data_IF_215850010871
#
_entry.id   IF_215850010871
#
_cell.length_a   1.000
_cell.length_b   1.000
_cell.length_c   1.000
_cell.angle_alpha   90.00
_cell.angle_beta   90.00
_cell.angle_gamma   90.00
#
_symmetry.space_group_name_H-M   'P 1'
#
loop_
_entity.id
_entity.type
_entity.pdbx_description
1 polymer ?
#
# COMPACT_ATOMS: atom_id res chain seq x y z
N UNK A 1 23.48 42.93 -1.34
CA UNK A 1 23.43 41.79 -0.15
C UNK A 1 22.12 41.06 -0.70
N UNK A 2 22.73 40.18 -1.79
CA UNK A 2 21.06 38.86 -1.86
C UNK A 2 20.89 38.17 -0.91
N UNK A 3 19.41 38.11 -0.49
CA UNK A 3 18.82 37.23 0.45
C UNK A 3 18.47 36.20 -0.47
N UNK A 4 18.84 35.20 -0.25
CA UNK A 4 18.54 33.75 -0.60
C UNK A 4 17.22 33.31 0.70
N UNK A 5 16.62 33.16 -0.12
CA UNK A 5 15.11 32.50 0.56
C UNK A 5 15.67 30.86 0.30
N UNK A 6 15.50 30.47 1.49
CA UNK A 6 16.01 28.44 1.87
C UNK A 6 14.31 28.65 1.24
N UNK A 7 14.58 27.45 0.30
CA UNK A 7 13.36 26.50 -0.21
C UNK A 7 13.49 25.72 0.74
N UNK A 8 12.06 25.58 1.87
CA UNK A 8 11.74 24.46 2.79
C UNK A 8 11.20 23.73 2.13
N UNK A 9 11.64 22.70 1.17
CA UNK A 9 11.22 21.56 0.61
C UNK A 9 10.49 20.88 1.42
N UNK A 10 8.80 20.70 1.44
CA UNK A 10 8.09 20.19 2.31
C UNK A 10 8.81 18.36 1.72
N UNK A 11 9.57 17.73 2.71
CA UNK A 11 9.78 16.41 2.45
C UNK A 11 8.42 16.06 3.26
N UNK A 12 7.90 15.06 2.01
CA UNK A 12 6.45 14.46 2.23
C UNK A 12 7.60 13.04 2.48
N UNK A 13 7.17 12.72 3.95
CA UNK A 13 8.03 12.07 4.89
C UNK A 13 7.19 10.33 4.41
N UNK A 14 6.96 9.87 3.46
CA UNK A 14 6.40 8.67 2.84
C UNK A 14 7.07 7.32 3.23
N UNK A 15 7.90 7.37 4.50
CA UNK A 15 8.73 6.15 4.73
C UNK A 15 8.27 5.63 6.28
N UNK A 16 7.29 5.65 6.71
CA UNK A 16 6.58 5.10 8.36
C UNK A 16 5.50 3.99 8.60
N UNK A 17 6.36 2.64 7.82
CA UNK A 17 5.23 1.69 8.13
C UNK A 17 5.97 0.56 7.81
N UNK A 18 7.86 0.84 8.37
CA UNK A 18 8.78 -0.63 8.75
C UNK A 18 8.31 -0.77 10.93
N UNK A 19 7.73 0.15 11.19
CA UNK A 19 7.69 -0.30 12.35
C UNK A 19 5.95 -0.91 13.29
N UNK A 20 5.16 -1.33 11.87
CA UNK A 20 4.35 -2.57 11.80
C UNK A 20 4.83 -3.74 11.47
N UNK A 21 5.56 -4.04 10.95
CA UNK A 21 6.51 -4.92 10.55
C UNK A 21 6.51 -6.16 11.74
N UNK A 22 7.38 -5.40 12.77
CA UNK A 22 7.57 -6.75 13.60
C UNK A 22 6.21 -6.99 14.71
N UNK A 23 5.47 -5.78 14.75
CA UNK A 23 4.33 -6.46 15.88
C UNK A 23 3.24 -7.29 14.86
N UNK A 24 3.60 -7.26 13.61
CA UNK A 24 2.35 -7.86 12.80
C UNK A 24 3.15 -9.24 12.34
N UNK A 25 4.43 -8.97 12.31
CA UNK A 25 5.30 -10.47 12.12
C UNK A 25 5.46 -11.52 13.48
N UNK A 26 5.26 -11.06 14.99
CA UNK A 26 5.09 -11.76 15.85
C UNK A 26 3.59 -11.42 15.95
N UNK A 27 2.56 -10.91 15.86
CA UNK A 27 1.42 -11.69 15.94
C UNK A 27 0.83 -12.47 15.16
N UNK A 28 1.92 -12.93 13.41
CA UNK A 28 1.36 -14.24 12.46
C UNK A 28 2.48 -14.74 12.98
N UNK A 29 3.36 -14.94 13.73
CA UNK A 29 4.43 -16.31 14.15
C UNK A 29 3.30 -16.74 15.66
N UNK A 30 2.75 -16.06 16.21
CA UNK A 30 1.99 -16.30 17.52
C UNK A 30 0.79 -17.06 17.27
N UNK A 31 0.21 -16.62 15.97
CA UNK A 31 -0.99 -17.34 15.43
C UNK A 31 -0.91 -18.32 14.80
N UNK A 32 1.06 -18.70 14.01
CA UNK A 32 0.97 -19.98 13.30
C UNK A 32 1.17 -20.85 14.30
N UNK A 33 1.35 -20.61 15.60
CA UNK A 33 1.63 -21.45 16.95
C UNK A 33 0.51 -21.63 17.85
N UNK A 34 -0.42 -21.16 17.49
CA UNK A 34 -1.70 -21.23 18.44
C UNK A 34 -2.73 -22.19 17.72
N UNK A 35 -2.72 -23.50 18.11
CA UNK A 35 -3.14 -24.39 16.60
C UNK A 35 -4.50 -24.74 16.74
N UNK A 36 -5.68 -23.72 17.40
CA UNK A 36 -7.00 -23.94 17.79
C UNK A 36 -7.47 -22.39 17.56
N UNK A 37 -8.70 -22.67 16.12
CA UNK A 37 -9.70 -21.68 16.62
C UNK A 37 -9.04 -20.17 15.49
N UNK A 38 -8.35 -19.91 14.82
CA UNK A 38 -8.40 -19.42 13.88
C UNK A 38 -9.13 -19.58 12.69
N UNK A 39 -9.68 -18.74 11.80
CA UNK A 39 -10.05 -19.61 10.64
C UNK A 39 -8.79 -18.75 9.22
N UNK A 40 -7.55 -19.35 9.87
CA UNK A 40 -6.43 -19.42 9.25
C UNK A 40 -6.36 -20.14 7.72
N UNK A 41 -5.68 -19.57 7.00
CA UNK A 41 -5.37 -20.06 5.68
C UNK A 41 -6.27 -21.37 5.13
N UNK A 42 -6.90 -21.98 4.57
CA UNK A 42 -7.53 -23.88 4.22
C UNK A 42 -6.06 -24.07 3.91
N UNK A 43 -6.37 -25.94 4.48
CA UNK A 43 -5.06 -26.57 4.12
C UNK A 43 -5.53 -27.38 2.82
N UNK A 44 -4.92 -26.68 1.66
CA UNK A 44 -5.60 -27.16 0.09
C UNK A 44 -4.63 -28.85 0.06
N UNK A 45 -3.58 -29.39 0.87
CA UNK A 45 -2.88 -30.53 0.76
C UNK A 45 -4.33 -32.31 0.61
N UNK A 46 -5.05 -31.80 0.84
CA UNK A 46 -6.29 -32.49 0.38
C UNK A 46 -7.29 -32.56 -0.83
N UNK A 47 -6.99 -31.51 -1.98
CA UNK A 47 -6.89 -31.04 -3.25
C UNK A 47 -6.41 -32.56 -4.46
N UNK A 48 -5.17 -32.90 -3.91
CA UNK A 48 -4.73 -34.42 -4.34
C UNK A 48 -5.22 -35.67 -4.22
N UNK A 49 -6.16 -35.41 -3.23
CA UNK A 49 -6.82 -37.08 -2.91
C UNK A 49 -7.70 -37.39 -4.57
N UNK A 50 -7.74 -38.74 -4.76
CA UNK A 50 -8.47 -38.79 -5.96
C UNK A 50 -9.93 -39.07 -5.16
N UNK A 51 -11.07 -37.72 -5.32
CA UNK A 51 -12.22 -38.08 -4.85
C UNK A 51 -12.83 -39.10 -5.91
N UNK A 52 -13.22 -39.85 -5.57
CA UNK A 52 -14.18 -40.84 -6.17
C UNK A 52 -15.51 -39.73 -7.06
N UNK A 53 -15.44 -39.76 -8.57
CA UNK A 53 -16.33 -38.75 -8.67
C UNK A 53 -17.81 -39.53 -8.48
N UNK A 54 -18.26 -38.85 -7.72
CA UNK A 54 -19.58 -38.54 -7.62
C UNK A 54 -20.27 -38.07 -8.63
N UNK A 55 -20.50 -38.20 -9.84
CA UNK A 55 -21.33 -37.92 -11.31
C UNK A 55 -22.25 -36.80 -10.43
N UNK A 56 -22.30 -35.71 -10.03
CA UNK A 56 -23.40 -34.78 -10.08
C UNK A 56 -23.00 -34.21 -11.33
N UNK A 57 -24.29 -33.75 -12.43
CA UNK A 57 -24.38 -33.05 -13.30
C UNK A 57 -23.79 -31.77 -12.91
N UNK A 58 -22.57 -31.47 -13.53
CA UNK A 58 -22.04 -29.83 -13.76
C UNK A 58 -23.05 -28.76 -13.94
N UNK A 59 -23.29 -27.86 -13.16
CA UNK A 59 -23.95 -27.04 -13.26
C UNK A 59 -23.85 -25.88 -14.10
N UNK A 60 -24.47 -25.17 -14.60
CA UNK A 60 -23.74 -24.07 -15.79
C UNK A 60 -23.11 -23.08 -15.39
N UNK A 61 -22.06 -22.25 -15.81
CA UNK A 61 -20.89 -21.50 -15.18
C UNK A 61 -21.67 -20.34 -14.36
N UNK A 62 -22.94 -19.66 -15.10
CA UNK A 62 -23.58 -18.81 -14.50
C UNK A 62 -24.57 -19.06 -13.17
N UNK A 63 -24.68 -20.13 -12.86
CA UNK A 63 -25.62 -20.51 -11.54
C UNK A 63 -24.73 -19.74 -10.18
N UNK A 64 -25.54 -19.42 -9.05
CA UNK A 64 -25.50 -19.12 -8.26
C UNK A 64 -24.91 -19.71 -7.02
N UNK A 65 -23.63 -20.41 -6.82
CA UNK A 65 -23.67 -21.71 -6.11
C UNK A 65 -23.57 -21.05 -4.21
N UNK A 66 -23.13 -20.04 -3.65
CA UNK A 66 -23.51 -19.54 -2.51
C UNK A 66 -23.97 -18.27 -2.64
N UNK A 67 -24.10 -17.44 -1.42
CA UNK A 67 -24.51 -15.85 -1.25
C UNK A 67 -23.30 -15.99 0.04
N UNK A 68 -23.39 -14.44 0.46
CA UNK A 68 -22.07 -14.47 1.38
C UNK A 68 -21.91 -12.68 1.26
N UNK A 69 -22.95 -12.37 2.59
CA UNK A 69 -22.95 -10.84 3.01
C UNK A 69 -24.01 -10.16 1.82
N UNK A 70 -24.94 -10.74 0.94
CA UNK A 70 -25.34 -10.27 0.04
C UNK A 70 -24.48 -10.54 -1.73
N UNK A 71 -23.09 -10.74 -1.74
CA UNK A 71 -22.63 -11.17 -2.37
C UNK A 71 -23.23 -12.58 -3.31
N UNK A 72 -23.09 -12.19 -4.47
CA UNK A 72 -23.43 -13.87 -5.22
C UNK A 72 -22.02 -14.37 -5.64
N UNK A 73 -21.69 -15.64 -5.45
CA UNK A 73 -20.81 -16.57 -5.63
C UNK A 73 -21.20 -16.97 -6.91
N UNK A 74 -21.13 -16.90 -7.96
CA UNK A 74 -21.03 -17.84 -9.36
C UNK A 74 -20.10 -19.32 -9.13
N UNK A 75 -20.58 -20.06 -10.32
CA UNK A 75 -19.78 -21.67 -10.47
C UNK A 75 -18.88 -20.97 -11.10
N UNK A 76 -18.69 -20.63 -12.32
CA UNK A 76 -17.50 -19.39 -12.75
C UNK A 76 -16.35 -19.01 -12.02
N UNK A 77 -16.60 -18.19 -11.00
CA UNK A 77 -15.77 -17.72 -10.13
C UNK A 77 -15.06 -18.86 -9.11
N UNK A 78 -15.78 -19.78 -9.47
CA UNK A 78 -15.34 -20.69 -7.93
C UNK A 78 -14.25 -21.58 -9.19
N UNK A 79 -14.94 -22.25 -10.44
CA UNK A 79 -13.88 -22.95 -11.45
C UNK A 79 -12.83 -21.87 -11.84
N UNK A 80 -12.82 -20.45 -12.42
CA UNK A 80 -11.90 -19.69 -12.38
C UNK A 80 -10.49 -19.73 -11.30
N UNK A 81 -11.11 -19.65 -10.27
CA UNK A 81 -10.26 -19.67 -8.59
C UNK A 81 -9.42 -21.10 -8.38
N UNK A 82 -10.41 -22.23 -8.52
CA UNK A 82 -10.05 -23.41 -8.78
C UNK A 82 -8.87 -23.77 -9.66
N UNK A 83 -9.53 -23.66 -10.58
CA UNK A 83 -7.98 -23.31 -12.33
C UNK A 83 -6.80 -22.95 -11.71
N UNK A 84 -6.92 -21.62 -11.47
CA UNK A 84 -5.62 -21.03 -10.94
C UNK A 84 -5.18 -21.79 -9.97
N UNK A 85 -5.76 -22.29 -8.86
CA UNK A 85 -4.71 -22.82 -7.63
C UNK A 85 -4.60 -23.92 -7.38
N UNK A 86 -5.45 -24.29 -8.53
CA UNK A 86 -4.44 -26.39 -9.06
C UNK A 86 -4.23 -26.11 -10.26
N UNK A 87 -3.63 -25.51 -10.72
CA UNK A 87 -2.76 -25.94 -12.26
C UNK A 87 -3.40 -26.17 -12.99
N UNK A 88 -5.11 -26.27 -13.09
CA UNK A 88 -5.43 -26.94 -14.26
C UNK A 88 -5.96 -28.31 -13.52
N UNK A 89 -6.05 -29.45 -12.39
CA UNK A 89 -5.52 -30.35 -12.33
C UNK A 89 -7.34 -30.39 -11.78
N UNK A 90 -7.67 -29.43 -11.27
CA UNK A 90 -9.18 -29.40 -10.91
C UNK A 90 -10.39 -28.31 -11.44
N UNK A 91 -10.84 -28.45 -12.46
CA UNK A 91 -11.61 -27.63 -13.05
C UNK A 91 -12.87 -26.75 -13.19
N UNK A 92 -13.47 -28.06 -12.33
CA UNK A 92 -15.49 -28.06 -12.04
C UNK A 92 -15.44 -27.96 -10.25
N UNK A 93 -15.67 -27.18 -9.65
CA UNK A 93 -16.27 -26.94 -8.69
C UNK A 93 -16.86 -28.11 -8.25
N UNK A 94 -18.15 -28.48 -9.03
CA UNK A 94 -19.16 -29.43 -8.54
C UNK A 94 -18.65 -30.90 -8.37
N UNK A 95 -17.81 -30.98 -8.88
CA UNK A 95 -16.79 -32.49 -8.52
C UNK A 95 -16.19 -32.42 -7.40
N UNK A 96 -16.18 -31.65 -7.04
CA UNK A 96 -15.56 -31.45 -5.32
C UNK A 96 -16.61 -31.66 -4.38
N UNK A 97 -15.57 -32.58 -3.28
CA UNK A 97 -16.55 -32.71 -1.95
C UNK A 97 -17.33 -32.07 -1.30
N UNK A 98 -18.33 -32.06 -0.92
CA UNK A 98 -18.87 -30.70 -0.15
C UNK A 98 -18.05 -30.59 1.42
N UNK A 99 -17.32 -31.02 1.45
CA UNK A 99 -16.46 -30.15 2.59
C UNK A 99 -15.49 -29.15 1.87
N UNK A 100 -14.93 -29.90 0.70
CA UNK A 100 -14.02 -28.96 -0.37
C UNK A 100 -14.61 -27.70 -0.58
N UNK A 101 -16.00 -27.83 -1.26
CA UNK A 101 -16.81 -26.76 -1.77
C UNK A 101 -17.38 -25.61 -0.90
N UNK A 102 -17.50 -26.05 0.52
CA UNK A 102 -17.79 -25.22 1.43
C UNK A 102 -16.35 -24.04 2.09
N UNK A 103 -15.31 -25.23 1.95
CA UNK A 103 -13.89 -24.40 2.19
C UNK A 103 -13.16 -23.41 1.03
N UNK A 104 -13.36 -23.71 -0.62
CA UNK A 104 -12.98 -23.30 -1.59
C UNK A 104 -14.00 -21.96 -1.53
N UNK A 105 -15.36 -22.00 -1.39
CA UNK A 105 -16.41 -20.77 -1.05
C UNK A 105 -15.90 -19.56 0.07
N UNK A 106 -15.37 -20.35 1.52
CA UNK A 106 -15.11 -19.48 2.11
C UNK A 106 -13.82 -18.43 1.81
N UNK A 107 -12.86 -19.88 1.11
CA UNK A 107 -12.02 -18.66 0.83
C UNK A 107 -11.74 -17.58 -0.29
N UNK A 108 -12.76 -17.90 -1.20
CA UNK A 108 -13.22 -16.71 -2.41
C UNK A 108 -14.22 -15.75 -1.75
N UNK A 109 -15.36 -16.14 -0.58
CA UNK A 109 -15.44 -14.98 0.30
C UNK A 109 -14.99 -14.12 1.06
N UNK A 110 -13.69 -14.46 1.59
CA UNK A 110 -12.73 -14.23 2.49
C UNK A 110 -12.40 -12.23 1.86
N UNK A 111 -11.64 -12.55 0.56
CA UNK A 111 -11.18 -10.88 0.38
C UNK A 111 -12.41 -10.04 0.38
N UNK A 112 -13.40 -10.71 -0.10
CA UNK A 112 -14.49 -9.63 -0.42
C UNK A 112 -15.72 -9.20 1.52
N UNK A 113 -15.17 -9.97 2.14
CA UNK A 113 -15.59 -10.06 3.32
C UNK A 113 -14.56 -8.89 4.26
N UNK A 114 -13.29 -8.97 3.81
CA UNK A 114 -11.91 -7.63 4.14
C UNK A 114 -12.57 -6.55 3.36
N UNK A 115 -12.97 -6.53 2.03
CA UNK A 115 -13.23 -5.19 1.18
C UNK A 115 -14.25 -4.59 1.97
N UNK A 116 -15.28 -5.22 1.87
CA UNK A 116 -17.08 -4.92 3.10
C UNK A 116 -16.61 -4.34 3.86
N UNK A 117 -15.73 -4.22 4.42
CA UNK A 117 -15.42 -4.06 6.04
C UNK A 117 -14.30 -3.19 5.56
N UNK A 118 -13.30 -3.33 4.89
CA UNK A 118 -12.52 -2.03 4.63
C UNK A 118 -13.59 -0.58 4.19
N UNK A 119 -14.40 -0.80 3.28
CA UNK A 119 -15.09 0.27 2.87
C UNK A 119 -15.94 1.05 3.59
N UNK A 120 -16.30 0.00 4.93
CA UNK A 120 -16.98 0.91 5.88
C UNK A 120 -16.52 1.13 6.87
N UNK A 121 -15.26 0.80 7.03
CA UNK A 121 -14.64 1.28 8.47
C UNK A 121 -12.98 2.71 7.98
N UNK A 122 -13.04 2.38 7.20
CA UNK A 122 -11.34 3.48 6.36
C UNK A 122 -12.33 5.03 5.90
N UNK A 123 -11.61 5.87 6.43
CA UNK A 123 -11.96 7.40 6.28
C UNK A 123 -11.50 7.49 4.80
N UNK A 124 -12.03 8.49 4.40
CA UNK A 124 -11.68 9.30 2.71
C UNK A 124 -10.21 9.49 3.03
N UNK A 125 -9.38 9.79 3.98
CA UNK A 125 -8.48 10.10 3.77
C UNK A 125 -7.35 8.66 3.67
N UNK A 126 -7.75 8.19 4.46
CA UNK A 126 -7.17 6.64 4.26
C UNK A 126 -7.20 5.52 3.22
N UNK A 127 -8.66 5.83 2.67
CA UNK A 127 -9.21 5.45 1.24
C UNK A 127 -7.87 5.85 0.12
N UNK A 128 -7.77 7.71 0.09
CA UNK A 128 -7.00 7.86 -0.71
C UNK A 128 -5.34 7.95 -0.67
N UNK A 129 -4.94 7.84 0.67
CA UNK A 129 -3.49 6.79 0.97
C UNK A 129 -3.66 6.01 0.22
N UNK A 130 -4.24 5.09 0.51
CA UNK A 130 -4.75 3.77 -0.33
C UNK A 130 -4.81 3.50 -1.82
N UNK A 131 -5.36 4.52 -2.26
CA UNK A 131 -5.40 4.88 -3.68
C UNK A 131 -4.19 5.19 -4.18
N UNK A 132 -3.61 6.40 -3.44
CA UNK A 132 -2.37 7.16 -3.82
C UNK A 132 -1.02 5.78 -3.64
N UNK A 133 -1.03 5.20 -2.63
CA UNK A 133 -0.06 3.71 -2.51
C UNK A 133 -0.30 3.19 -3.67
N UNK A 134 -1.13 2.45 -4.00
CA UNK A 134 -1.72 1.54 -4.88
C UNK A 134 -1.19 1.78 -6.40
N UNK A 135 -1.37 2.94 -6.63
CA UNK A 135 -0.82 4.00 -7.69
C UNK A 135 0.62 4.03 -7.92
N UNK A 136 0.80 4.59 -6.61
CA UNK A 136 2.16 4.42 -6.39
C UNK A 136 3.06 3.24 -7.20
N UNK A 137 2.90 1.76 -6.51
CA UNK A 137 3.19 0.90 -6.23
C UNK A 137 3.49 0.44 -7.87
N UNK A 138 2.20 0.97 -8.83
CA UNK A 138 1.88 0.15 -10.40
C UNK A 138 2.71 1.04 -11.25
N UNK A 139 2.85 2.45 -10.94
CA UNK A 139 4.45 3.13 -11.49
C UNK A 139 5.82 2.83 -11.34
N UNK A 140 5.80 2.82 -9.90
CA UNK A 140 7.16 1.85 -9.45
C UNK A 140 7.42 0.57 -10.76
N UNK A 141 6.65 -0.06 -10.66
CA UNK A 141 6.81 -1.14 -11.50
C UNK A 141 7.37 -1.20 -12.66
N UNK A 142 7.00 0.18 -13.22
CA UNK A 142 6.84 0.71 -14.65
C UNK A 142 8.55 1.48 -15.27
N UNK A 143 9.09 1.81 -13.90
CA UNK A 143 10.08 2.79 -13.99
C UNK A 143 11.22 1.76 -13.71
N UNK A 144 12.59 1.79 -14.30
CA UNK A 144 13.43 1.04 -13.68
C UNK A 144 14.31 2.27 -13.00
N UNK A 145 15.61 2.16 -12.37
CA UNK A 145 16.56 2.81 -11.75
C UNK A 145 17.79 1.77 -11.61
N UNK A 146 18.06 2.12 -12.51
CA UNK A 146 19.65 1.28 -12.37
C UNK A 146 20.91 1.37 -11.06
N UNK A 147 21.48 0.47 -11.25
CA UNK A 147 22.99 0.76 -9.87
C UNK A 147 23.93 1.97 -9.91
N UNK A 148 24.11 1.67 -11.50
CA UNK A 148 25.21 3.16 -11.65
C UNK A 148 24.54 4.09 -11.09
N UNK A 149 22.87 4.41 -11.90
CA UNK A 149 22.67 5.46 -11.42
C UNK A 149 22.23 5.96 -9.71
N UNK A 150 22.47 5.23 -8.84
CA UNK A 150 22.20 5.47 -7.78
C UNK A 150 23.29 5.25 -7.00
N UNK A 151 24.55 4.92 -7.84
CA UNK A 151 25.99 4.96 -7.43
C UNK A 151 26.29 6.51 -7.86
N UNK A 152 26.55 6.77 -8.89
CA UNK A 152 26.53 8.23 -9.16
C UNK A 152 26.08 9.36 -8.65
N UNK A 153 24.60 9.43 -8.06
CA UNK A 153 23.84 10.43 -7.38
C UNK A 153 24.73 9.95 -5.89
N UNK A 154 25.35 8.83 -5.53
CA UNK A 154 25.92 8.52 -3.85
C UNK A 154 26.98 9.57 -4.03
N UNK A 155 27.92 9.25 -5.27
CA UNK A 155 29.30 9.53 -5.33
C UNK A 155 29.12 11.08 -5.18
N UNK A 156 28.24 11.93 -6.37
CA UNK A 156 28.27 13.45 -5.76
C UNK A 156 27.27 13.56 -4.68
N UNK A 157 26.93 13.32 -3.97
CA UNK A 157 26.99 13.83 -2.20
C UNK A 157 27.88 13.29 -1.64
N UNK A 158 28.57 12.06 -1.51
CA UNK A 158 29.42 12.26 -1.17
C UNK A 158 30.68 13.38 -1.36
N UNK A 159 30.99 13.83 -2.32
CA UNK A 159 32.20 15.00 -2.74
C UNK A 159 31.07 16.04 -2.43
N UNK A 160 30.01 16.61 -2.55
CA UNK A 160 29.76 17.38 -1.92
C UNK A 160 29.55 17.82 -0.73
N UNK A 161 29.22 16.48 0.26
CA UNK A 161 29.93 16.51 1.40
C UNK A 161 31.23 16.77 1.97
N UNK A 162 32.07 16.32 1.39
CA UNK A 162 33.55 16.34 1.51
C UNK A 162 34.00 17.77 1.24
N UNK A 163 33.37 18.70 0.02
CA UNK A 163 33.75 20.19 -0.25
C UNK A 163 33.13 20.99 1.01
N UNK A 164 32.01 20.63 1.80
CA UNK A 164 31.52 21.52 2.80
C UNK A 164 32.15 21.61 4.21
N UNK A 165 33.16 21.07 3.99
CA UNK A 165 34.36 20.46 5.38
C UNK A 165 33.16 20.72 6.82
N UNK A 166 32.27 19.58 6.72
CA UNK A 166 31.54 19.61 7.75
C UNK A 166 32.61 18.51 8.61
N UNK A 167 32.83 18.66 9.82
CA UNK A 167 34.67 17.89 10.97
C UNK A 167 33.78 16.68 11.73
N UNK A 168 32.23 16.15 11.11
CA UNK A 168 32.38 15.62 11.44
C UNK A 168 31.21 14.44 10.28
N UNK A 169 31.83 14.06 9.11
CA UNK A 169 31.02 13.43 7.64
C UNK A 169 31.53 12.16 7.60
N UNK A 170 30.45 11.74 8.78
CA UNK A 170 30.16 9.87 8.21
C UNK A 170 29.30 9.87 7.19
N UNK A 171 29.69 9.98 6.12
CA UNK A 171 29.27 9.62 4.98
C UNK A 171 28.92 7.81 5.02
N UNK A 172 27.46 7.36 5.20
CA UNK A 172 27.21 5.84 4.94
C UNK A 172 27.65 4.91 4.09
N UNK A 173 28.13 4.36 4.25
CA UNK A 173 28.63 3.14 3.10
C UNK A 173 27.55 2.96 2.43
N UNK A 174 27.59 3.11 1.09
CA UNK A 174 27.14 2.96 -0.41
C UNK A 174 25.75 1.63 -0.12
N UNK A 175 26.46 0.71 0.25
CA UNK A 175 25.52 -0.71 0.72
C UNK A 175 24.45 -0.36 1.47
N UNK A 176 24.81 0.34 2.70
CA UNK A 176 23.63 0.56 3.86
C UNK A 176 22.53 1.60 3.40
N UNK A 177 22.79 1.88 2.06
CA UNK A 177 21.38 2.93 2.13
C UNK A 177 21.02 3.16 0.31
N UNK A 178 21.52 1.82 -0.55
CA UNK A 178 21.87 1.93 -1.54
C UNK A 178 19.91 1.19 -2.25
N UNK A 179 19.53 1.13 -1.30
CA UNK A 179 18.12 0.48 -1.11
C UNK A 179 17.09 1.67 -1.26
N UNK A 180 17.25 2.68 0.03
CA UNK A 180 16.67 3.73 0.23
C UNK A 180 16.90 4.77 -1.10
N UNK A 181 18.51 4.86 -1.33
CA UNK A 181 18.50 5.86 -2.62
C UNK A 181 17.59 5.40 -3.90
N UNK A 182 17.80 4.26 -4.06
CA UNK A 182 17.30 3.67 -5.12
C UNK A 182 15.43 4.02 -5.04
N UNK A 183 14.87 3.67 -3.92
CA UNK A 183 13.41 4.12 -3.58
C UNK A 183 13.11 5.92 -3.41
N UNK A 184 13.99 6.37 -3.33
CA UNK A 184 13.64 7.90 -3.35
C UNK A 184 13.98 8.48 -4.55
N UNK A 185 15.21 7.53 -5.75
CA UNK A 185 15.17 8.14 -6.94
C UNK A 185 13.65 7.77 -8.04
N UNK A 186 13.38 6.58 -7.62
CA UNK A 186 11.89 6.01 -7.83
C UNK A 186 11.10 7.19 -8.01
N UNK A 187 10.37 7.15 -6.66
CA UNK A 187 9.69 8.47 -6.16
C UNK A 187 9.94 9.34 -7.33
N UNK A 188 11.31 10.07 -7.11
CA UNK A 188 11.63 11.28 -7.87
C UNK A 188 10.93 10.99 -9.31
N UNK A 189 11.31 10.43 -9.85
CA UNK A 189 10.91 10.27 -11.17
C UNK A 189 9.46 10.08 -11.64
N UNK A 190 9.02 9.43 -10.98
CA UNK A 190 7.38 9.32 -10.42
C UNK A 190 6.95 10.64 -10.70
N UNK A 191 7.31 11.23 -9.60
CA UNK A 191 6.67 12.52 -9.29
C UNK A 191 7.06 13.50 -10.35
N UNK A 192 8.18 13.82 -10.59
CA UNK A 192 8.70 14.64 -11.89
C UNK A 192 7.73 14.35 -12.83
N UNK A 193 7.62 13.56 -13.28
CA UNK A 193 6.51 12.97 -14.42
C UNK A 193 5.49 13.71 -14.06
N UNK A 194 4.66 13.37 -12.85
CA UNK A 194 3.20 14.03 -12.89
C UNK A 194 3.41 15.71 -12.24
N UNK A 195 4.66 16.32 -11.68
CA UNK A 195 4.82 17.74 -11.76
C UNK A 195 4.96 18.81 -12.88
N UNK A 196 5.42 17.76 -14.55
CA UNK A 196 5.67 18.60 -15.23
C UNK A 196 4.56 19.47 -15.73
N UNK A 197 3.56 19.35 -15.94
CA UNK A 197 2.39 20.04 -16.30
C UNK A 197 1.42 20.74 -15.19
N UNK A 198 1.48 20.42 -13.84
CA UNK A 198 0.78 21.40 -13.04
C UNK A 198 1.35 22.79 -12.52
N UNK A 199 0.18 23.05 -13.04
CA UNK A 199 0.18 24.74 -12.66
C UNK A 199 -0.12 24.77 -11.30
N UNK A 200 0.98 25.30 -10.41
CA UNK A 200 0.86 25.62 -9.06
C UNK A 200 0.55 26.73 -9.03
N UNK A 201 -0.53 27.60 -8.53
CA UNK A 201 -0.53 28.91 -7.75
C UNK A 201 -0.57 29.15 -5.91
N UNK A 202 0.45 30.19 -5.59
CA UNK A 202 0.30 30.31 -4.15
C UNK A 202 -0.22 31.66 -3.74
N UNK A 203 -1.58 31.27 -2.96
CA UNK A 203 -2.22 32.23 -2.93
C UNK A 203 -1.22 32.94 -1.08
N UNK A 204 -1.14 34.60 -1.64
CA UNK A 204 -0.73 35.72 -0.89
C UNK A 204 -1.78 35.46 0.56
N UNK A 205 -0.57 35.58 2.01
CA UNK A 205 -0.99 35.41 2.85
C UNK A 205 -1.93 36.38 3.64
N UNK A 206 -3.48 36.11 3.49
CA UNK A 206 -3.98 37.08 4.31
C UNK A 206 -3.51 38.18 4.90
N UNK A 207 -3.61 39.43 4.11
CA UNK A 207 -3.29 40.61 5.39
C UNK A 207 -3.89 40.66 6.84
N UNK A 208 -3.48 40.48 7.47
CA UNK A 208 -4.23 40.53 9.09
C UNK A 208 -4.59 41.99 9.40
N UNK A 209 -5.89 42.00 9.25
CA UNK A 209 -6.36 43.75 9.28
C UNK A 209 -5.81 44.44 10.43
N UNK A 210 -5.63 45.46 10.00
CA UNK A 210 -4.67 46.23 11.05
C UNK A 210 -5.71 46.25 12.70
N UNK A 211 -4.75 45.78 13.76
CA UNK A 211 -5.09 46.12 14.80
C UNK A 211 -5.84 47.83 15.12
N UNK A 212 -6.60 47.94 15.46
CA UNK A 212 -6.78 49.12 15.86
C UNK A 212 -6.42 49.38 17.00
N UNK A 213 -5.12 50.41 16.89
CA UNK A 213 -4.54 50.79 18.51
C UNK A 213 -5.37 51.62 18.39
N UNK A 214 -6.47 51.45 19.91
CA UNK A 214 -7.20 52.58 21.09
C UNK A 214 -6.68 53.33 21.06
N UNK A 215 -6.50 54.52 20.71
CA UNK A 215 -5.97 55.65 21.15
C UNK A 215 -6.44 55.85 22.76
N UNK A 216 -5.41 56.34 23.76
CA UNK A 216 -5.24 56.31 25.48
C UNK A 216 -6.80 57.33 25.35
N UNK A 217 -8.11 57.67 25.86
CA UNK A 217 -8.80 58.38 25.95
C UNK A 217 -8.20 59.11 27.00
N UNK A 218 -7.65 60.15 26.96
CA UNK A 218 -7.21 60.91 28.24
C UNK A 218 -8.64 61.57 28.89
N UNK A 219 -8.74 61.00 30.29
CA UNK A 219 -9.32 61.31 30.52
C UNK A 219 -9.08 62.42 31.26
N UNK A 220 -9.43 63.34 31.55
CA UNK A 220 -8.93 65.14 32.32
C UNK A 220 -10.21 65.01 33.06
N UNK A 221 -9.91 65.10 34.29
CA UNK A 221 -11.13 65.54 35.18
C UNK A 221 -10.67 66.47 35.89
N UNK A 222 -11.21 67.65 36.07
CA UNK A 222 -10.72 68.37 37.27
C UNK A 222 -11.08 68.11 38.49
#
# INVERSE_FOLDING_TARGET
MRKIIVAAGISLGMLVSSLSADHLKDSLTKMIHEKETMPGMVDLSGLDRPAAPQMQKSRPSSAVIATVNGHKIRKKTADDYLNDRTKGKVADFDLLPKDQRKRLIKEIALPMLIADRAKKELSDQEKEAVYVNTWMRKQASKVSVSDEEVQALYDQLKQKAMERNATNNIVPPFDSIKSKMKAQMLEKKIMNGLMKDVKIEVAAPMAMPPMMIRKPTNNTTN
#
